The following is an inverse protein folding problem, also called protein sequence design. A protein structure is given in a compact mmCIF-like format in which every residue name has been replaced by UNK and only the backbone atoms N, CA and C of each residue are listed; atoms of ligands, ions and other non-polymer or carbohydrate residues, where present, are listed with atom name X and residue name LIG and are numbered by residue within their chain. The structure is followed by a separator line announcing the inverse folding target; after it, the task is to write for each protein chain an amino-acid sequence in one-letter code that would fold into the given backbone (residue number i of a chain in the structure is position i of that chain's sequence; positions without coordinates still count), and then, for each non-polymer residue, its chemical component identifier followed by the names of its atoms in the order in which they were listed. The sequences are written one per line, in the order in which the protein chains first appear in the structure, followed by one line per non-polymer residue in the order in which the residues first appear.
data_IF_074111741304
#
_entry.id   IF_074111741304
#
_cell.length_a   1.000
_cell.length_b   1.000
_cell.length_c   1.000
_cell.angle_alpha   90.00
_cell.angle_beta   90.00
_cell.angle_gamma   90.00
#
_symmetry.space_group_name_H-M   'P 1'
#
loop_
_entity.id
_entity.type
_entity.pdbx_description
1 polymer ?
#
# COMPACT_ATOMS: atom_id res chain seq x y z
N UNK A 1 59.18 24.50 -23.42
CA UNK A 1 59.82 23.57 -22.43
C UNK A 1 60.09 23.50 -21.12
N UNK A 2 59.13 23.34 -20.15
CA UNK A 2 59.32 23.18 -18.60
C UNK A 2 60.49 22.49 -18.22
N UNK A 3 61.26 22.91 -17.59
CA UNK A 3 62.01 22.10 -16.83
C UNK A 3 61.69 21.03 -15.90
N UNK A 4 61.91 20.34 -16.36
CA UNK A 4 61.22 18.86 -15.34
C UNK A 4 62.55 19.15 -14.07
N UNK A 5 62.97 19.50 -12.93
CA UNK A 5 64.51 19.22 -12.27
C UNK A 5 64.35 17.69 -11.87
N UNK A 6 65.24 17.09 -12.03
CA UNK A 6 65.88 15.74 -11.16
C UNK A 6 65.60 15.96 -9.89
N UNK A 7 65.41 16.47 -9.25
CA UNK A 7 65.61 16.69 -7.96
C UNK A 7 64.02 16.58 -7.77
N UNK A 8 62.99 16.66 -8.21
CA UNK A 8 61.05 16.72 -8.01
C UNK A 8 61.41 14.98 -8.03
N UNK A 9 61.85 14.21 -8.49
CA UNK A 9 61.82 12.84 -9.47
C UNK A 9 62.32 11.98 -7.85
N UNK A 10 63.24 12.95 -7.52
CA UNK A 10 64.03 11.92 -6.15
C UNK A 10 64.06 12.56 -4.76
N UNK A 11 62.77 13.33 -4.36
CA UNK A 11 62.71 13.71 -2.91
C UNK A 11 62.35 12.59 -2.20
N UNK A 12 62.67 12.56 -0.48
CA UNK A 12 62.50 11.60 -0.27
C UNK A 12 61.12 11.35 0.47
N UNK A 13 60.26 12.49 0.05
CA UNK A 13 59.10 12.33 0.58
C UNK A 13 58.07 11.90 -0.48
N UNK A 14 58.66 11.73 -1.85
CA UNK A 14 57.60 11.32 -3.05
C UNK A 14 57.97 9.82 -2.70
N UNK A 15 59.36 9.04 -2.35
CA UNK A 15 59.74 8.06 -2.59
C UNK A 15 59.07 7.34 -1.44
N UNK A 16 58.96 7.48 0.43
CA UNK A 16 58.35 7.04 0.58
C UNK A 16 56.75 6.78 0.51
N UNK A 17 56.42 7.87 -0.34
CA UNK A 17 54.96 8.20 -0.59
C UNK A 17 54.24 6.79 -1.96
N UNK A 18 55.79 6.56 -2.96
CA UNK A 18 55.60 5.77 -3.67
C UNK A 18 55.53 3.98 -3.30
N UNK A 19 56.80 4.11 -2.36
CA UNK A 19 56.32 3.12 -1.38
C UNK A 19 55.54 2.62 -0.74
N UNK A 20 54.76 3.51 0.42
CA UNK A 20 53.43 3.57 0.69
C UNK A 20 52.64 2.98 -0.15
N UNK A 21 52.40 3.64 -1.38
CA UNK A 21 51.62 3.46 -1.90
C UNK A 21 51.46 1.85 -2.89
N UNK A 22 53.14 1.35 -2.61
CA UNK A 22 52.86 -0.02 -3.46
C UNK A 22 52.86 -1.37 -2.59
N UNK A 23 53.33 -0.64 -1.32
CA UNK A 23 52.68 -1.46 -0.05
C UNK A 23 51.13 -1.82 0.36
N UNK A 24 50.56 -0.72 -0.50
CA UNK A 24 49.27 -0.77 -0.21
C UNK A 24 48.56 -1.30 -1.31
N UNK A 25 49.34 -1.60 -3.06
CA UNK A 25 48.67 -2.34 -3.67
C UNK A 25 49.04 -3.81 -3.43
N UNK A 26 50.41 -4.38 -3.05
CA UNK A 26 50.41 -5.38 -2.60
C UNK A 26 49.56 -6.09 -1.64
N UNK A 27 49.26 -5.60 -0.75
CA UNK A 27 48.19 -5.79 0.32
C UNK A 27 46.49 -6.19 -0.79
N UNK A 28 46.30 -5.37 -1.82
CA UNK A 28 44.92 -5.34 -2.38
C UNK A 28 44.91 -6.66 -3.40
N UNK A 29 46.48 -6.67 -3.48
CA UNK A 29 46.51 -7.87 -5.16
C UNK A 29 46.72 -8.94 -4.11
N UNK A 30 47.18 -9.32 -2.42
CA UNK A 30 46.78 -10.44 -1.88
C UNK A 30 45.52 -10.61 -1.96
N UNK A 31 44.85 -9.50 -1.27
CA UNK A 31 43.44 -9.93 -0.59
C UNK A 31 42.66 -9.92 -1.88
N UNK A 32 42.53 -9.77 -3.06
CA UNK A 32 42.09 -10.12 -4.22
C UNK A 32 42.26 -11.49 -4.70
N UNK A 33 43.66 -11.87 -4.66
CA UNK A 33 43.85 -13.66 -5.02
C UNK A 33 43.06 -14.50 -4.04
N UNK A 34 43.20 -13.75 -3.31
CA UNK A 34 42.68 -14.64 -1.71
C UNK A 34 41.00 -14.72 -2.28
N UNK A 35 40.07 -13.84 -2.35
CA UNK A 35 38.93 -13.84 -2.62
C UNK A 35 38.43 -14.56 -3.99
N UNK A 36 39.30 -14.35 -5.08
CA UNK A 36 39.26 -14.70 -6.29
C UNK A 36 39.61 -16.84 -6.02
N UNK A 37 40.16 -17.14 -5.45
CA UNK A 37 40.61 -18.12 -4.88
C UNK A 37 41.48 -18.63 -6.22
N UNK A 38 42.66 -17.69 -6.54
CA UNK A 38 43.64 -17.70 -7.31
C UNK A 38 43.50 -17.21 -8.51
N UNK A 39 42.43 -17.39 -8.91
CA UNK A 39 41.69 -16.73 -10.12
C UNK A 39 42.30 -15.16 -10.49
N UNK A 40 42.73 -14.76 -11.65
CA UNK A 40 43.00 -13.17 -11.99
C UNK A 40 41.70 -12.63 -12.37
N UNK A 41 41.42 -11.69 -10.66
CA UNK A 41 40.49 -10.47 -11.28
C UNK A 41 40.28 -9.82 -12.34
N UNK A 42 39.28 -9.54 -12.49
CA UNK A 42 38.69 -8.64 -13.51
C UNK A 42 39.53 -7.15 -13.78
N UNK A 43 39.97 -7.01 -15.12
CA UNK A 43 41.01 -5.79 -15.51
C UNK A 43 40.42 -4.56 -14.90
N UNK A 44 40.92 -3.75 -13.94
CA UNK A 44 40.48 -2.10 -13.72
C UNK A 44 41.45 -1.36 -13.63
N UNK A 45 41.16 -0.42 -13.61
CA UNK A 45 42.29 0.86 -13.97
C UNK A 45 43.10 0.93 -12.26
N UNK A 46 44.67 0.93 -12.27
CA UNK A 46 44.89 1.36 -10.80
C UNK A 46 45.55 2.74 -11.04
N UNK A 47 44.76 3.43 -9.90
CA UNK A 47 45.20 5.00 -9.82
C UNK A 47 45.09 5.20 -8.12
N UNK A 48 44.80 6.46 -7.57
CA UNK A 48 44.29 6.71 -5.89
C UNK A 48 43.14 6.22 -5.68
N UNK A 49 42.30 6.49 -6.31
CA UNK A 49 40.77 6.70 -6.02
C UNK A 49 40.44 5.23 -6.03
N UNK A 50 40.59 4.36 -6.72
CA UNK A 50 40.83 2.78 -7.02
C UNK A 50 41.13 2.23 -5.76
N UNK A 51 42.15 2.64 -5.36
CA UNK A 51 43.24 2.04 -4.43
C UNK A 51 42.54 2.55 -2.98
N UNK A 52 42.18 3.40 -3.20
CA UNK A 52 41.73 3.72 -1.73
C UNK A 52 39.90 3.21 -1.68
N UNK A 53 39.12 3.03 -2.67
CA UNK A 53 38.32 2.55 -2.58
C UNK A 53 38.40 0.68 -2.24
N UNK A 54 39.51 0.27 -3.05
CA UNK A 54 39.69 -1.21 -2.50
C UNK A 54 40.26 -1.60 -1.27
N UNK A 55 40.82 -0.63 -0.71
CA UNK A 55 41.27 -0.53 0.59
C UNK A 55 40.06 -0.74 1.46
N UNK A 56 39.32 0.24 1.38
CA UNK A 56 37.97 0.34 1.91
C UNK A 56 37.19 -0.45 1.75
N UNK A 57 36.79 -1.22 1.03
CA UNK A 57 36.07 -2.45 0.75
C UNK A 57 36.91 -3.75 1.31
N UNK A 58 38.23 -3.89 1.11
CA UNK A 58 39.05 -5.17 1.88
C UNK A 58 38.70 -4.53 3.51
N UNK A 59 39.28 -3.31 4.20
CA UNK A 59 39.06 -3.53 5.76
C UNK A 59 37.28 -3.78 5.83
N UNK A 60 36.54 -3.49 5.23
CA UNK A 60 34.63 -3.44 5.72
C UNK A 60 34.67 -4.96 5.15
N UNK A 61 35.34 -6.04 3.85
CA UNK A 61 35.28 -7.13 4.16
C UNK A 61 35.71 -7.94 5.50
N UNK A 62 37.11 -7.55 5.93
CA UNK A 62 37.65 -8.11 7.02
C UNK A 62 36.95 -7.95 8.05
N UNK A 63 36.75 -6.70 8.35
CA UNK A 63 35.18 -6.74 9.54
C UNK A 63 34.47 -7.87 9.63
N UNK A 64 33.69 -7.50 8.49
CA UNK A 64 32.93 -8.53 8.20
C UNK A 64 33.16 -9.95 8.41
N UNK A 65 34.30 -10.37 8.29
CA UNK A 65 34.67 -11.66 8.37
C UNK A 65 35.33 -12.31 9.60
N UNK A 66 35.95 -10.80 10.62
CA UNK A 66 35.83 -11.02 11.75
C UNK A 66 34.61 -11.18 12.68
N UNK A 67 33.38 -10.22 12.46
CA UNK A 67 32.53 -10.31 12.83
C UNK A 67 31.34 -11.73 12.70
N UNK A 68 31.58 -12.23 11.72
CA UNK A 68 30.94 -13.57 11.35
C UNK A 68 31.79 -14.38 12.11
N UNK A 69 32.70 -14.68 12.25
CA UNK A 69 34.18 -15.56 13.39
C UNK A 69 33.31 -15.24 14.23
N UNK A 70 33.42 -14.24 14.77
CA UNK A 70 32.85 -14.13 16.31
C UNK A 70 31.58 -14.54 16.63
N UNK A 71 30.72 -14.69 15.69
CA UNK A 71 29.27 -14.65 15.71
C UNK A 71 28.91 -16.60 15.93
N UNK A 72 30.10 -16.93 15.11
CA UNK A 72 30.19 -18.45 14.76
C UNK A 72 30.72 -19.09 15.98
N UNK A 73 31.72 -18.29 16.79
CA UNK A 73 32.29 -19.51 18.12
C UNK A 73 30.85 -18.70 19.27
N UNK A 74 30.33 -17.73 19.18
CA UNK A 74 29.51 -17.83 20.13
C UNK A 74 28.78 -18.49 20.08
N UNK A 75 28.12 -18.83 19.00
CA UNK A 75 27.28 -19.73 18.58
C UNK A 75 27.23 -21.17 18.63
N UNK A 76 28.72 -21.59 18.53
CA UNK A 76 29.20 -23.04 18.46
C UNK A 76 29.17 -23.18 20.31
N UNK A 77 29.89 -22.47 21.05
CA UNK A 77 29.73 -21.94 22.21
C UNK A 77 28.20 -22.22 23.08
N UNK A 78 27.47 -21.31 23.01
CA UNK A 78 26.38 -21.87 23.13
C UNK A 78 25.70 -22.89 23.02
N UNK A 79 25.68 -23.48 21.80
CA UNK A 79 25.48 -25.11 21.36
C UNK A 79 26.05 -26.01 22.44
N UNK A 80 27.20 -25.83 22.97
CA UNK A 80 28.01 -26.86 23.37
C UNK A 80 27.55 -26.59 25.11
N UNK A 81 27.47 -25.58 25.52
CA UNK A 81 26.34 -24.82 26.81
C UNK A 81 25.08 -25.55 27.04
N UNK A 82 24.71 -25.59 26.02
CA UNK A 82 22.83 -26.44 25.83
C UNK A 82 23.20 -27.75 25.73
N UNK A 83 23.84 -28.45 24.93
CA UNK A 83 23.99 -29.84 25.22
C UNK A 83 24.61 -30.05 26.36
N UNK A 84 25.39 -29.61 27.00
CA UNK A 84 25.76 -30.07 28.34
C UNK A 84 24.97 -29.52 29.40
N UNK A 85 24.07 -28.58 29.25
CA UNK A 85 22.70 -29.04 30.14
C UNK A 85 21.31 -29.97 30.17
N UNK A 86 21.14 -30.02 28.90
CA UNK A 86 20.32 -31.20 28.50
C UNK A 86 20.81 -32.66 28.78
N UNK A 87 22.09 -32.81 28.80
CA UNK A 87 22.72 -34.34 29.37
C UNK A 87 22.36 -34.16 30.79
N UNK A 88 22.80 -32.98 31.74
CA UNK A 88 22.27 -32.85 32.86
C UNK A 88 20.86 -33.26 33.41
N UNK A 89 19.90 -32.74 32.68
CA UNK A 89 19.00 -32.44 32.45
C UNK A 89 17.89 -33.95 33.85
N UNK A 90 17.47 -33.69 35.03
CA UNK A 90 17.08 -35.11 35.86
C UNK A 90 15.33 -34.90 35.09
N UNK A 91 14.81 -34.11 34.64
CA UNK A 91 13.63 -34.60 34.12
C UNK A 91 13.56 -34.66 32.28
N UNK A 92 14.73 -35.44 31.98
CA UNK A 92 15.04 -35.27 30.60
C UNK A 92 14.00 -37.24 30.57
N UNK A 93 14.26 -38.13 30.96
CA UNK A 93 13.41 -39.33 31.12
C UNK A 93 12.24 -38.74 31.30
N UNK A 94 11.46 -38.28 32.00
CA UNK A 94 9.93 -37.29 31.59
C UNK A 94 9.67 -36.94 30.76
N UNK A 95 10.17 -36.54 29.87
CA UNK A 95 10.19 -35.85 28.57
C UNK A 95 9.90 -36.49 27.81
N UNK A 96 10.99 -37.80 27.67
CA UNK A 96 10.69 -38.80 26.65
C UNK A 96 9.72 -39.38 26.75
N UNK A 97 9.43 -39.90 28.24
CA UNK A 97 8.61 -40.86 28.60
C UNK A 97 7.10 -40.37 28.18
N UNK A 98 7.00 -39.17 28.23
CA UNK A 98 5.65 -37.94 27.73
C UNK A 98 5.62 -38.45 26.10
N UNK A 99 6.55 -37.92 25.55
CA UNK A 99 6.64 -37.62 23.67
C UNK A 99 6.58 -39.74 23.00
N UNK A 100 6.92 -40.64 23.88
CA UNK A 100 7.00 -41.58 23.36
C UNK A 100 5.30 -41.96 23.63
N UNK A 101 4.34 -41.42 24.67
CA UNK A 101 3.15 -41.49 24.43
C UNK A 101 2.02 -40.67 24.16
N UNK A 102 2.79 -40.04 23.30
CA UNK A 102 1.92 -38.93 22.22
C UNK A 102 1.48 -40.24 20.80
N UNK A 103 0.53 -39.43 20.21
CA UNK A 103 -0.26 -40.08 18.87
C UNK A 103 0.80 -39.48 18.18
N UNK A 104 0.80 -40.46 16.67
CA UNK A 104 1.84 -39.96 15.29
C UNK A 104 1.39 -38.49 15.12
N UNK A 105 0.33 -38.09 15.35
CA UNK A 105 -0.55 -37.02 15.43
C UNK A 105 0.19 -35.62 16.26
N UNK A 106 0.00 -36.37 17.57
CA UNK A 106 0.76 -35.26 18.26
C UNK A 106 2.40 -35.06 18.45
N UNK A 107 3.11 -36.12 17.94
CA UNK A 107 4.40 -35.70 17.81
C UNK A 107 4.36 -34.86 16.58
N UNK A 108 3.66 -35.08 15.63
CA UNK A 108 3.93 -34.38 14.08
C UNK A 108 3.56 -32.86 14.77
N UNK A 109 2.79 -32.63 15.33
CA UNK A 109 2.25 -31.52 15.50
C UNK A 109 3.02 -30.51 16.67
N UNK A 110 3.52 -31.60 17.68
CA UNK A 110 4.94 -30.58 18.71
C UNK A 110 5.65 -30.07 17.50
N UNK A 111 6.25 -31.34 16.89
CA UNK A 111 7.78 -30.93 15.90
C UNK A 111 7.58 -29.80 15.11
N UNK A 112 6.22 -29.93 14.55
CA UNK A 112 6.15 -28.05 13.55
C UNK A 112 5.63 -27.41 14.95
N UNK A 113 5.26 -27.37 15.79
CA UNK A 113 5.44 -25.72 16.85
C UNK A 113 6.70 -25.47 17.44
N UNK A 114 7.85 -26.54 17.48
CA UNK A 114 8.83 -26.66 17.12
C UNK A 114 9.97 -25.79 16.11
N UNK A 115 9.29 -26.35 15.37
CA UNK A 115 9.77 -26.15 14.00
C UNK A 115 9.84 -24.42 13.52
N UNK A 116 8.62 -24.26 13.71
CA UNK A 116 7.68 -22.99 13.86
C UNK A 116 8.38 -21.87 14.61
N UNK A 117 8.47 -22.47 15.79
CA UNK A 117 9.27 -21.46 17.02
C UNK A 117 10.60 -20.85 16.98
N UNK A 118 11.54 -22.22 16.21
CA UNK A 118 12.88 -22.05 15.93
C UNK A 118 13.44 -21.00 14.61
N UNK A 119 12.29 -21.35 13.47
CA UNK A 119 12.03 -20.65 12.45
C UNK A 119 12.19 -19.02 12.15
N UNK A 120 11.04 -18.76 13.56
CA UNK A 120 10.62 -17.70 13.90
C UNK A 120 11.55 -16.66 15.30
N UNK A 121 12.30 -17.52 15.45
CA UNK A 121 13.13 -17.24 16.24
C UNK A 121 12.61 -17.05 17.73
N UNK A 122 11.40 -17.66 17.82
CA UNK A 122 10.72 -17.51 19.45
C UNK A 122 11.58 -19.06 20.29
N UNK A 123 11.85 -18.51 21.75
CA UNK A 123 12.90 -19.61 22.10
C UNK A 123 10.99 -19.46 23.68
N UNK A 124 10.31 -18.77 23.38
CA UNK A 124 8.84 -19.47 24.16
C UNK A 124 7.29 -19.29 23.62
N UNK A 125 7.51 -20.49 22.38
CA UNK A 125 6.33 -20.32 21.85
C UNK A 125 4.90 -19.75 22.43
N UNK A 126 3.93 -18.94 22.63
CA UNK A 126 2.60 -19.19 22.62
C UNK A 126 1.80 -19.62 21.01
N UNK A 127 0.88 -20.31 20.74
CA UNK A 127 0.29 -20.09 19.78
C UNK A 127 -0.26 -18.69 19.21
N UNK A 128 -0.77 -17.88 20.18
CA UNK A 128 -1.12 -16.72 19.83
C UNK A 128 0.61 -15.84 19.09
N UNK A 129 1.71 -16.27 19.53
CA UNK A 129 2.79 -15.45 19.34
C UNK A 129 3.36 -15.93 18.00
N UNK A 130 3.19 -17.38 17.66
CA UNK A 130 3.79 -17.92 16.43
C UNK A 130 2.95 -17.47 15.43
N UNK A 131 0.82 -17.42 15.61
CA UNK A 131 0.06 -16.83 14.68
C UNK A 131 0.84 -14.91 14.62
N UNK A 132 0.81 -14.62 15.29
CA UNK A 132 1.05 -13.15 14.79
C UNK A 132 2.08 -13.03 14.25
N UNK A 133 2.99 -13.85 14.31
CA UNK A 133 4.87 -13.44 13.81
C UNK A 133 4.59 -13.53 12.68
N UNK A 134 4.02 -14.84 11.90
CA UNK A 134 3.59 -15.70 10.74
C UNK A 134 2.64 -14.36 9.90
N UNK A 135 1.48 -13.43 10.33
CA UNK A 135 1.13 -12.76 9.96
C UNK A 135 1.59 -11.53 9.47
N UNK A 136 2.72 -11.12 10.66
CA UNK A 136 3.20 -10.07 10.47
C UNK A 136 4.22 -10.56 9.45
N UNK A 137 5.21 -11.69 9.18
CA UNK A 137 6.05 -12.30 7.89
C UNK A 137 4.91 -12.15 6.43
N UNK A 138 3.96 -12.22 6.91
CA UNK A 138 2.72 -12.38 5.45
C UNK A 138 2.79 -10.83 4.90
N UNK A 139 2.16 -9.81 6.14
CA UNK A 139 1.76 -8.72 5.72
C UNK A 139 3.42 -7.84 4.95
N UNK A 140 4.84 -8.10 5.76
CA UNK A 140 5.72 -7.46 5.39
C UNK A 140 6.45 -8.22 4.04
N UNK A 141 5.55 -9.49 3.45
CA UNK A 141 5.79 -10.13 2.12
C UNK A 141 4.83 -9.33 1.07
N UNK A 142 3.90 -9.18 1.49
CA UNK A 142 3.08 -8.46 0.63
C UNK A 142 3.70 -6.90 0.26
N UNK A 143 3.99 -6.01 1.31
CA UNK A 143 4.49 -5.07 1.06
C UNK A 143 5.53 -5.38 0.38
N UNK A 144 6.74 -5.70 0.61
CA UNK A 144 7.65 -6.00 0.23
C UNK A 144 7.94 -6.66 -1.51
N UNK A 145 6.38 -7.52 -1.70
CA UNK A 145 6.41 -7.80 -3.25
C UNK A 145 5.65 -6.65 -4.15
N UNK A 146 4.46 -5.63 -3.28
CA UNK A 146 3.67 -4.57 -3.97
C UNK A 146 5.41 -3.45 -4.13
N UNK A 147 6.33 -3.21 -3.33
CA UNK A 147 7.23 -2.28 -3.33
C UNK A 147 8.02 -2.91 -4.60
N UNK A 148 8.61 -3.95 -5.04
CA UNK A 148 9.31 -4.86 -5.84
C UNK A 148 8.49 -4.43 -7.75
N UNK A 149 7.44 -4.66 -7.18
CA UNK A 149 6.23 -4.53 -8.60
C UNK A 149 6.35 -3.17 -9.32
N UNK A 150 5.93 -1.93 -8.24
CA UNK A 150 6.51 -0.23 -8.05
C UNK A 150 7.64 0.10 -8.71
N UNK A 151 8.64 -0.99 -8.16
CA UNK A 151 10.04 -0.20 -8.65
C UNK A 151 9.99 -0.47 -9.93
N UNK A 152 10.04 -1.97 -9.69
CA UNK A 152 9.65 -2.34 -11.90
C UNK A 152 9.13 -1.57 -12.91
N UNK A 153 8.01 -1.29 -12.49
CA UNK A 153 7.21 0.25 -13.54
C UNK A 153 8.14 1.83 -13.08
N UNK A 154 8.91 1.64 -12.24
CA UNK A 154 9.49 3.13 -12.32
C UNK A 154 10.40 2.83 -12.97
N UNK A 155 11.57 1.72 -12.88
CA UNK A 155 12.87 1.30 -13.97
C UNK A 155 11.77 0.93 -15.08
N UNK A 156 11.05 0.49 -16.02
CA UNK A 156 10.23 0.12 -17.09
C UNK A 156 9.96 1.84 -17.06
N UNK A 157 9.54 2.83 -16.42
CA UNK A 157 9.12 4.30 -17.24
C UNK A 157 10.84 4.99 -17.34
N UNK A 158 11.47 4.68 -16.32
CA UNK A 158 12.68 5.76 -16.78
C UNK A 158 13.29 5.02 -17.72
N UNK A 159 13.54 4.10 -18.07
CA UNK A 159 14.44 3.53 -18.87
C UNK A 159 13.47 4.00 -20.47
N UNK A 160 12.35 4.19 -20.67
CA UNK A 160 11.52 4.83 -21.52
C UNK A 160 11.36 5.99 -22.22
N UNK A 161 11.89 6.59 -20.77
CA UNK A 161 12.33 8.29 -20.52
C UNK A 161 13.67 8.46 -21.53
N UNK A 162 14.51 7.58 -20.60
CA UNK A 162 16.11 7.60 -21.30
C UNK A 162 16.30 7.43 -22.88
N UNK A 163 15.13 6.29 -23.28
CA UNK A 163 14.94 6.04 -24.91
C UNK A 163 15.01 7.63 -25.20
N UNK A 164 13.68 7.77 -24.83
CA UNK A 164 13.15 9.06 -25.96
C UNK A 164 14.11 10.24 -25.75
N UNK A 165 14.72 10.56 -24.89
CA UNK A 165 15.91 11.55 -24.40
C UNK A 165 16.52 11.47 -25.63
N UNK A 166 17.79 10.04 -25.52
CA UNK A 166 18.39 9.64 -26.35
C UNK A 166 18.16 10.11 -27.65
N UNK A 167 16.78 9.40 -28.26
CA UNK A 167 16.21 9.82 -29.69
C UNK A 167 15.98 11.28 -29.80
N UNK A 168 16.09 12.12 -28.48
CA UNK A 168 15.53 13.60 -28.65
C UNK A 168 17.43 14.02 -28.91
N UNK A 169 18.31 13.93 -28.46
CA UNK A 169 19.18 14.24 -28.22
C UNK A 169 20.16 13.82 -29.55
N UNK A 170 19.90 12.47 -30.36
CA UNK A 170 20.34 12.51 -31.61
C UNK A 170 19.51 13.15 -32.71
N UNK A 171 18.21 13.74 -32.53
CA UNK A 171 17.38 14.36 -33.51
C UNK A 171 18.06 15.73 -33.79
N UNK A 172 17.99 16.33 -32.37
CA UNK A 172 18.43 18.05 -32.15
C UNK A 172 19.93 17.49 -32.27
N UNK A 173 20.96 16.84 -32.48
CA UNK A 173 22.32 16.74 -33.12
C UNK A 173 22.23 16.48 -34.21
N UNK A 174 21.14 16.37 -34.96
CA UNK A 174 21.62 15.96 -36.65
C UNK A 174 21.41 16.97 -37.12
N UNK A 175 22.48 17.42 -38.47
CA UNK A 175 22.31 18.86 -39.28
C UNK A 175 20.95 19.35 -40.22
N UNK A 176 20.11 18.26 -39.67
CA UNK A 176 18.22 18.64 -40.32
C UNK A 176 17.69 19.04 -39.39
N UNK A 177 17.82 19.74 -38.06
CA UNK A 177 17.89 20.25 -37.22
C UNK A 177 17.34 21.84 -37.62
N UNK A 178 16.69 22.80 -37.62
CA UNK A 178 16.34 23.80 -37.50
C UNK A 178 15.30 24.14 -36.44
N UNK A 179 15.54 25.13 -35.78
CA UNK A 179 14.56 25.62 -34.37
C UNK A 179 13.91 26.56 -35.13
N UNK A 180 12.81 26.20 -34.96
CA UNK A 180 11.14 26.24 -35.14
C UNK A 180 11.26 27.95 -34.83
N UNK A 181 10.79 28.57 -35.90
CA UNK A 181 11.11 30.04 -35.59
C UNK A 181 10.08 30.76 -34.75
N UNK A 182 8.98 30.08 -34.59
CA UNK A 182 8.29 30.71 -33.39
C UNK A 182 8.68 29.70 -31.96
N UNK A 183 9.35 29.29 -31.85
CA UNK A 183 10.28 28.86 -30.89
C UNK A 183 10.33 29.68 -28.93
N UNK A 184 10.43 30.90 -29.55
CA UNK A 184 10.70 32.27 -28.35
C UNK A 184 9.88 32.72 -27.64
N UNK A 185 8.55 32.46 -28.51
CA UNK A 185 7.02 32.73 -28.74
C UNK A 185 6.56 31.59 -27.75
N UNK A 186 6.62 30.76 -28.21
CA UNK A 186 6.37 29.59 -27.57
C UNK A 186 6.95 29.07 -25.83
N UNK A 187 8.07 29.18 -26.18
CA UNK A 187 8.99 29.50 -24.50
C UNK A 187 8.49 30.75 -23.35
N UNK A 188 8.02 31.98 -24.37
CA UNK A 188 7.42 33.15 -23.32
C UNK A 188 6.05 32.35 -23.26
N UNK A 189 5.39 31.65 -23.92
CA UNK A 189 4.22 31.37 -23.09
C UNK A 189 3.97 29.90 -22.58
N UNK A 190 4.87 29.26 -22.38
CA UNK A 190 5.16 27.97 -21.69
C UNK A 190 5.92 28.44 -20.03
N UNK A 191 6.49 29.59 -20.40
CA UNK A 191 7.00 30.34 -19.20
C UNK A 191 6.05 30.96 -18.57
N UNK A 192 5.16 31.71 -19.52
CA UNK A 192 3.61 32.47 -18.60
C UNK A 192 2.98 31.17 -17.67
N UNK A 193 2.71 30.01 -18.70
CA UNK A 193 1.92 28.92 -17.79
C UNK A 193 2.51 28.39 -16.91
N UNK A 194 3.46 27.93 -16.83
CA UNK A 194 4.51 27.88 -15.83
C UNK A 194 3.98 28.94 -14.86
N UNK A 195 4.75 29.54 -14.65
CA UNK A 195 4.15 31.05 -13.48
C UNK A 195 2.62 30.85 -12.81
N UNK A 196 1.73 30.91 -13.97
CA UNK A 196 0.21 30.72 -13.51
C UNK A 196 0.10 29.25 -13.06
N UNK A 197 0.68 28.22 -13.21
CA UNK A 197 0.52 26.65 -12.64
C UNK A 197 1.42 26.87 -10.81
N UNK A 198 2.43 27.37 -10.89
CA UNK A 198 3.50 27.71 -9.61
C UNK A 198 2.71 28.69 -8.46
N UNK A 199 1.84 29.58 -9.54
CA UNK A 199 1.09 30.23 -8.46
C UNK A 199 0.05 29.83 -8.11
N UNK A 200 -0.47 28.74 -8.50
CA UNK A 200 -1.68 27.76 -7.77
C UNK A 200 -1.43 26.57 -6.83
N UNK A 201 0.02 26.38 -7.18
CA UNK A 201 0.46 25.12 -6.43
C UNK A 201 0.23 25.43 -5.07
N UNK A 202 0.29 26.41 -4.14
CA UNK A 202 0.40 26.73 -2.85
C UNK A 202 -1.23 26.74 -2.46
N UNK A 203 -1.99 26.97 -3.05
CA UNK A 203 -3.13 26.67 -2.85
C UNK A 203 -4.05 25.29 -3.04
N UNK A 204 -3.40 24.17 -4.55
CA UNK A 204 -3.42 23.45 -4.15
C UNK A 204 -2.79 22.05 -3.03
N UNK A 205 -1.49 22.60 -2.73
CA UNK A 205 -1.44 22.11 -1.35
C UNK A 205 -2.52 22.21 0.41
N UNK A 206 -2.58 23.64 -0.02
CA UNK A 206 -3.34 24.26 1.33
C UNK A 206 -5.06 23.32 1.16
N UNK A 207 -5.28 23.27 -0.02
CA UNK A 207 -6.52 22.78 -0.23
C UNK A 207 -6.30 21.10 -0.06
N UNK A 208 -5.26 20.75 -0.51
CA UNK A 208 -4.77 19.22 0.16
C UNK A 208 -4.28 19.01 1.31
N UNK A 209 -3.77 20.02 2.26
CA UNK A 209 -3.57 20.17 3.77
C UNK A 209 -4.73 20.29 4.74
N UNK A 210 -5.86 21.27 3.95
CA UNK A 210 -7.03 21.56 4.68
C UNK A 210 -8.05 19.91 4.89
N UNK A 211 -7.47 19.38 3.42
CA UNK A 211 -8.44 18.40 3.24
C UNK A 211 -8.34 17.17 3.91
N UNK A 212 -6.96 16.86 4.26
CA UNK A 212 -5.84 15.99 5.17
C UNK A 212 -5.98 16.50 6.54
N UNK A 213 -6.25 17.06 6.88
CA UNK A 213 -6.61 18.03 8.14
C UNK A 213 -8.06 17.82 8.56
N UNK A 214 -8.77 17.62 8.08
CA UNK A 214 -10.32 17.10 7.82
C UNK A 214 -10.17 15.65 8.23
N UNK A 215 -9.03 15.06 7.28
CA UNK A 215 -9.80 13.58 7.78
C UNK A 215 -7.95 13.09 8.98
N UNK A 216 -7.71 13.60 9.67
CA UNK A 216 -6.89 13.31 10.55
C UNK A 216 -7.60 12.78 11.94
N UNK A 217 -8.83 12.79 12.09
CA UNK A 217 -8.97 12.01 13.02
C UNK A 217 -9.17 10.63 12.82
N UNK A 218 -7.97 10.08 13.60
CA UNK A 218 -8.14 8.83 13.29
C UNK A 218 -9.50 8.25 13.82
N UNK A 219 -10.35 7.51 12.67
CA UNK A 219 -11.41 6.93 12.59
C UNK A 219 -10.91 5.42 13.60
N UNK A 220 -12.09 5.74 15.05
CA UNK A 220 -11.92 4.64 16.12
C UNK A 220 -12.82 4.00 15.60
N UNK A 221 -12.67 2.87 15.88
CA UNK A 221 -13.59 1.35 16.25
C UNK A 221 -14.61 1.95 16.85
N UNK A 222 -14.73 2.80 17.68
CA UNK A 222 -15.54 3.09 18.49
C UNK A 222 -16.64 4.32 17.61
N UNK A 223 -15.63 4.97 16.64
CA UNK A 223 -16.79 6.27 15.90
C UNK A 223 -17.11 4.90 14.66
N UNK A 224 -16.51 4.27 13.92
CA UNK A 224 -17.59 2.98 12.98
C UNK A 224 -19.15 2.68 13.79
N UNK A 225 -18.83 2.43 15.38
CA UNK A 225 -19.42 1.60 15.90
C UNK A 225 -20.97 2.94 15.90
N UNK A 226 -19.97 3.91 16.51
CA UNK A 226 -21.40 5.47 16.87
C UNK A 226 -22.31 5.67 15.06
N UNK A 227 -21.33 5.37 14.01
CA UNK A 227 -22.33 5.64 13.02
C UNK A 227 -23.16 4.26 12.51
N UNK A 228 -22.75 2.70 13.01
CA UNK A 228 -23.37 2.00 12.57
C UNK A 228 -24.78 2.03 13.08
N UNK A 229 -24.65 2.76 14.46
CA UNK A 229 -26.26 2.59 15.07
C UNK A 229 -26.99 3.56 14.36
N UNK A 230 -26.35 4.55 14.15
CA UNK A 230 -26.94 5.98 13.49
C UNK A 230 -27.47 5.59 12.28
N UNK A 231 -26.99 4.54 11.45
CA UNK A 231 -27.33 4.13 10.62
C UNK A 231 -28.45 2.99 10.33
N UNK A 232 -28.41 2.22 11.28
CA UNK A 232 -29.41 1.49 11.63
C UNK A 232 -30.84 2.10 12.17
N UNK A 233 -30.54 3.29 12.82
CA UNK A 233 -31.43 4.10 13.62
C UNK A 233 -32.58 4.68 12.01
N UNK A 234 -31.28 5.18 11.18
CA UNK A 234 -31.69 5.40 9.75
C UNK A 234 -32.45 4.15 9.05
N UNK A 235 -32.33 3.33 9.31
CA UNK A 235 -32.96 2.47 8.62
C UNK A 235 -34.12 1.94 9.28
N UNK A 236 -34.45 2.16 10.58
CA UNK A 236 -35.39 1.71 11.21
C UNK A 236 -37.02 2.94 10.71
N UNK A 237 -36.13 4.27 10.44
CA UNK A 237 -36.97 5.42 10.25
C UNK A 237 -37.28 4.91 8.55
N UNK A 238 -36.51 4.69 8.08
CA UNK A 238 -36.72 4.17 6.28
C UNK A 238 -37.86 3.08 6.10
N UNK A 239 -37.60 2.03 6.78
CA UNK A 239 -38.40 0.82 6.77
C UNK A 239 -39.87 1.35 7.66
N UNK A 240 -39.84 2.61 8.23
CA UNK A 240 -41.56 2.95 8.77
C UNK A 240 -41.88 3.47 7.85
N UNK A 241 -40.85 4.62 7.39
CA UNK A 241 -41.82 5.80 6.11
C UNK A 241 -41.88 4.88 4.77
N UNK A 242 -41.22 3.54 4.52
CA UNK A 242 -41.55 2.86 3.32
C UNK A 242 -42.88 1.96 3.79
N UNK A 243 -43.47 2.02 5.17
CA UNK A 243 -44.41 1.13 5.48
C UNK A 243 -45.52 1.78 5.67
N UNK A 244 -45.33 3.42 5.87
CA UNK A 244 -46.17 4.41 5.50
C UNK A 244 -46.47 4.72 3.98
N UNK A 245 -45.60 4.75 3.17
CA UNK A 245 -45.67 4.94 1.55
C UNK A 245 -46.23 3.32 1.11
N UNK A 246 -46.29 2.01 2.04
CA UNK A 246 -46.66 1.10 1.51
C UNK A 246 -48.40 1.28 1.54
N UNK A 247 -48.48 1.64 2.80
CA UNK A 247 -50.30 2.09 3.37
C UNK A 247 -50.81 3.17 2.33
N UNK A 248 -50.14 3.89 1.22
CA UNK A 248 -50.85 4.72 0.55
C UNK A 248 -50.69 3.64 -1.15
N UNK A 249 -50.42 2.52 -1.36
CA UNK A 249 -50.52 1.61 -2.31
C UNK A 249 -51.57 1.10 -2.54
N UNK A 250 -52.02 2.15 -3.31
CA UNK A 250 -53.58 1.75 -3.94
C UNK A 250 -54.62 3.07 -4.33
N UNK A 251 -53.58 4.05 -3.53
CA UNK A 251 -54.01 5.81 -4.02
C UNK A 251 -53.86 6.20 -5.60
N UNK A 252 -53.77 6.25 -6.54
CA UNK A 252 -53.68 6.74 -7.81
C UNK A 252 -52.64 7.72 -7.76
N UNK A 253 -51.27 7.04 -8.62
CA UNK A 253 -50.56 8.41 -8.36
C UNK A 253 -50.75 9.85 -9.10
N UNK A 254 -51.87 9.64 -9.78
CA UNK A 254 -51.99 10.99 -10.34
C UNK A 254 -53.76 11.59 -9.33
N UNK A 255 -53.19 12.65 -8.65
CA UNK A 255 -54.14 13.21 -7.98
C UNK A 255 -55.46 14.17 -8.51
N UNK A 256 -55.52 13.91 -9.79
CA UNK A 256 -56.23 14.97 -10.81
C UNK A 256 -57.33 13.62 -11.68
N UNK A 257 -56.66 12.57 -11.47
CA UNK A 257 -57.61 11.35 -12.27
C UNK A 257 -58.44 10.82 -10.93
N UNK A 258 -58.39 10.79 -9.50
CA UNK A 258 -58.69 10.15 -8.81
C UNK A 258 -60.28 11.63 -8.83
N UNK A 259 -59.74 12.81 -8.48
CA UNK A 259 -60.56 13.65 -8.53
C UNK A 259 -61.98 13.54 -9.70
N UNK A 260 -61.70 13.30 -10.72
CA UNK A 260 -61.96 13.16 -11.77
C UNK A 260 -63.45 12.02 -11.90
N UNK A 261 -62.91 11.05 -11.06
CA UNK A 261 -63.27 9.88 -10.74
C UNK A 261 -64.70 10.10 -9.69
N UNK A 262 -64.07 10.87 -8.55
CA UNK A 262 -65.22 10.86 -6.99
C UNK A 262 -66.24 11.98 -7.91
N UNK A 263 -65.82 12.96 -8.83
CA UNK A 263 -66.62 14.07 -9.33
C UNK A 263 -67.67 13.52 -10.10
N UNK A 264 -67.21 12.28 -10.82
CA UNK A 264 -68.38 11.16 -11.64
C UNK A 264 -69.25 10.69 -10.69
N UNK A 265 -68.52 9.93 -9.78
CA UNK A 265 -69.20 9.35 -8.59
C UNK A 265 -70.60 10.05 -8.08
N UNK A 266 -69.99 12.05 -7.67
CA UNK A 266 -70.81 12.49 -7.11
C UNK A 266 -71.57 13.37 -7.98
N UNK A 267 -71.66 13.05 -9.13
CA UNK A 267 -72.38 13.13 -10.47
C UNK A 267 -73.37 11.88 -10.29
N UNK A 268 -73.19 10.67 -10.44
CA UNK A 268 -74.30 9.23 -10.48
C UNK A 268 -75.08 9.52 -9.08
N UNK A 269 -74.22 9.86 -7.98
CA UNK A 269 -75.21 9.46 -6.80
C UNK A 269 -76.23 10.68 -6.90
N UNK A 270 -76.26 12.48 -7.17
CA UNK A 270 -76.82 13.32 -7.19
C UNK A 270 -77.88 12.54 -8.59
N UNK A 271 -77.46 12.07 -9.70
CA UNK A 271 -78.59 11.29 -10.41
C UNK A 271 -79.77 10.33 -9.82
N UNK A 272 -79.22 9.71 -8.96
CA UNK A 272 -79.93 8.37 -8.02
C UNK A 272 -80.44 9.24 -7.04
N UNK A 273 -79.98 10.34 -7.08
CA UNK A 273 -81.16 11.08 -5.65
C UNK A 273 -82.11 11.54 -6.17
N UNK A 274 -81.88 12.06 -7.55
CA UNK A 274 -82.95 12.63 -8.15
C UNK A 274 -83.90 11.67 -9.03
N UNK A 275 -83.80 10.60 -9.42
CA UNK A 275 -84.88 9.67 -9.77
C UNK A 275 -85.16 9.33 -8.22
N UNK A 276 -84.73 8.77 -7.17
CA UNK A 276 -85.17 8.49 -5.97
C UNK A 276 -86.45 9.57 -5.83
N UNK A 277 -86.17 10.93 -5.41
CA UNK A 277 -86.76 12.34 -5.44
C UNK A 277 -87.75 12.15 -6.58
N UNK A 278 -87.49 12.04 -7.78
CA UNK A 278 -88.96 11.80 -8.98
C UNK A 278 -89.55 10.44 -8.41
N UNK A 279 -88.98 9.56 -8.26
CA UNK A 279 -90.12 8.37 -7.70
C UNK A 279 -90.90 8.53 -6.63
N UNK A 280 -90.40 9.24 -5.56
CA UNK A 280 -91.38 9.68 -4.57
C UNK A 280 -92.07 10.58 -5.08
N UNK A 281 -91.69 11.87 -5.51
CA UNK A 281 -92.95 12.39 -5.92
C UNK A 281 -94.26 11.96 -6.54
N UNK A 282 -93.47 11.01 -7.49
CA UNK A 282 -95.03 10.32 -8.03
C UNK A 282 -95.65 9.43 -7.52
N UNK A 283 -94.70 8.97 -6.06
CA UNK A 283 -95.58 7.88 -5.16
C UNK A 283 -97.05 8.87 -4.50
N UNK A 284 -96.01 9.99 -4.02
CA UNK A 284 -97.11 11.01 -3.42
C UNK A 284 -97.87 11.61 -4.61
N UNK A 285 -98.42 11.79 -5.51
CA UNK A 285 -98.82 12.38 -6.39
C UNK A 285 -99.94 11.35 -6.68
N UNK A 286 -99.59 9.78 -6.61
CA UNK A 286 -100.66 8.70 -6.78
C UNK A 286 -101.23 8.60 -5.43
N UNK A 287 -100.67 9.18 -4.45
CA UNK A 287 -101.37 9.00 -3.42
C UNK A 287 -102.13 10.23 -2.54
N UNK A 288 -101.74 11.54 -3.30
CA UNK A 288 -102.51 12.64 -3.09
C UNK A 288 -103.55 12.30 -3.71
N UNK A 289 -105.01 12.85 -2.89
CA UNK A 289 -106.14 13.15 -3.27
C UNK A 289 -106.38 14.31 -4.69
N UNK A 290 -106.77 13.86 -6.01
CA UNK A 290 -106.96 14.67 -6.77
C UNK A 290 -108.11 15.69 -6.53
N UNK A 291 -108.33 16.95 -6.06
CA UNK A 291 -109.29 18.12 -5.92
C UNK A 291 -109.90 18.10 -6.84
N UNK A 292 -110.65 17.76 -7.20
CA UNK A 292 -111.64 17.71 -8.33
C UNK A 292 -112.66 18.91 -8.43
N UNK A 293 -112.61 20.24 -8.55
CA UNK A 293 -113.25 21.04 -8.61
C UNK A 293 -114.53 21.37 -9.31
N UNK A 294 -115.64 20.93 -8.31
CA UNK A 294 -116.81 21.39 -8.89
C UNK A 294 -116.95 23.07 -8.96
#
# INVERSE_FOLDING_TARGET
MAHLSPSAIFSPSVARQQLAAAKDWNYVDSWLSAKFNGKNPPSFERNNDTLKALLALAALNDSADEERDLMARVEAKALQDLLAKEEGDPHSELVNSLEDSLTREGQTSLEALATSSVALNQPLPSIERLGRSTLDLQVALYDLDQASERISILEAYLNRELASINTLIKDLQGDSYQPPADLTKQTIDYQRRAKALSSKLPELKDRVASLSAGARTKITIQDVKMEEEKFKALMATVKGLEAQVKSYHGLPQDTDLARLELESLRIELRDLTLQRDSMFEGLVERESPTKTRS
#
